data_IF_193429397432
#
_entry.id   IF_193429397432
#
_cell.length_a   1.000
_cell.length_b   1.000
_cell.length_c   1.000
_cell.angle_alpha   90.00
_cell.angle_beta   90.00
_cell.angle_gamma   90.00
#
_symmetry.space_group_name_H-M   'P 1'
#
loop_
_entity.id
_entity.type
_entity.pdbx_description
1 polymer ?
#
# COMPACT_ATOMS: atom_id res chain seq x y z
N UNK A 1 -39.37 38.04 -74.99
CA UNK A 1 -38.91 38.15 -73.58
C UNK A 1 -37.99 36.50 -73.52
N UNK A 2 -36.73 36.80 -73.64
CA UNK A 2 -35.97 35.52 -72.88
C UNK A 2 -34.88 36.24 -71.96
N UNK A 3 -34.70 34.74 -71.04
CA UNK A 3 -33.83 35.73 -69.78
C UNK A 3 -32.04 35.14 -70.09
N UNK A 4 -31.32 35.74 -69.65
CA UNK A 4 -29.79 35.48 -69.83
C UNK A 4 -29.01 36.71 -68.64
N UNK A 5 -29.39 35.68 -67.21
CA UNK A 5 -27.77 35.44 -66.93
C UNK A 5 -26.53 36.12 -66.24
N UNK A 6 -26.72 36.52 -65.20
CA UNK A 6 -25.95 37.37 -64.25
C UNK A 6 -24.60 36.33 -63.99
N UNK A 7 -23.49 36.55 -63.71
CA UNK A 7 -22.14 36.05 -64.09
C UNK A 7 -21.49 35.90 -62.72
N UNK A 8 -20.58 34.77 -62.26
CA UNK A 8 -19.70 34.05 -61.29
C UNK A 8 -19.65 35.26 -60.64
N UNK A 9 -18.69 35.20 -59.66
CA UNK A 9 -17.85 35.10 -58.77
C UNK A 9 -17.42 34.05 -57.52
N UNK A 10 -17.24 33.12 -56.82
CA UNK A 10 -17.40 32.49 -55.78
C UNK A 10 -16.79 32.77 -54.64
N UNK A 11 -17.13 33.34 -53.66
CA UNK A 11 -16.67 33.74 -52.27
C UNK A 11 -15.64 32.58 -51.91
N UNK A 12 -14.44 32.80 -51.14
CA UNK A 12 -12.96 32.27 -51.24
C UNK A 12 -13.72 31.10 -49.86
N UNK A 13 -13.20 29.48 -50.43
CA UNK A 13 -12.79 28.83 -49.58
C UNK A 13 -11.96 28.27 -48.31
N UNK A 14 -12.91 28.96 -47.18
CA UNK A 14 -11.79 28.68 -45.76
C UNK A 14 -12.63 28.13 -44.64
N UNK A 15 -12.75 26.69 -45.20
CA UNK A 15 -13.30 25.56 -44.16
C UNK A 15 -13.22 24.69 -44.00
N UNK A 16 -11.84 23.77 -43.84
CA UNK A 16 -11.84 22.28 -44.07
C UNK A 16 -10.97 21.52 -43.52
N UNK A 17 -10.24 21.74 -42.34
CA UNK A 17 -9.20 21.30 -41.52
C UNK A 17 -9.69 20.87 -40.12
N UNK A 18 -10.66 21.09 -39.59
CA UNK A 18 -10.62 20.95 -37.91
C UNK A 18 -11.59 19.39 -37.72
N UNK A 19 -12.51 19.42 -39.06
CA UNK A 19 -13.41 18.05 -38.94
C UNK A 19 -12.46 16.54 -38.53
N UNK A 20 -11.17 16.16 -38.87
CA UNK A 20 -10.60 15.04 -39.34
C UNK A 20 -10.22 14.78 -37.65
N UNK A 21 -9.62 16.22 -37.14
CA UNK A 21 -8.49 15.79 -35.96
C UNK A 21 -9.57 15.40 -34.87
N UNK A 22 -10.91 15.74 -34.90
CA UNK A 22 -11.47 15.55 -34.12
C UNK A 22 -12.35 14.10 -33.60
N UNK A 23 -12.24 13.59 -34.10
CA UNK A 23 -12.87 11.84 -34.69
C UNK A 23 -12.01 11.30 -34.27
N UNK A 24 -10.52 11.22 -34.36
CA UNK A 24 -9.31 10.57 -34.00
C UNK A 24 -9.36 10.32 -32.67
N UNK A 25 -8.77 11.90 -32.06
CA UNK A 25 -8.72 12.03 -30.50
C UNK A 25 -9.97 11.34 -29.87
N UNK A 26 -11.04 11.41 -30.11
CA UNK A 26 -12.81 11.01 -29.70
C UNK A 26 -12.39 9.49 -29.61
N UNK A 27 -12.35 8.56 -30.66
CA UNK A 27 -12.34 7.35 -30.42
C UNK A 27 -11.57 6.61 -30.13
N UNK A 28 -10.29 7.03 -29.69
CA UNK A 28 -8.55 7.27 -29.26
C UNK A 28 -9.16 6.29 -27.70
N UNK A 29 -9.63 8.02 -26.97
CA UNK A 29 -10.50 7.92 -25.45
C UNK A 29 -11.62 7.22 -25.73
N UNK A 30 -12.15 6.89 -26.46
CA UNK A 30 -13.60 5.90 -26.21
C UNK A 30 -12.64 4.29 -26.32
N UNK A 31 -12.06 4.21 -27.19
CA UNK A 31 -11.07 2.57 -26.73
C UNK A 31 -10.37 2.44 -25.67
N UNK A 32 -9.77 3.46 -24.96
CA UNK A 32 -9.10 3.37 -23.66
C UNK A 32 -10.27 2.94 -22.56
N UNK A 33 -11.47 3.92 -22.71
CA UNK A 33 -12.67 3.72 -21.32
C UNK A 33 -13.63 2.29 -22.00
N UNK A 34 -13.11 1.67 -22.85
CA UNK A 34 -14.23 0.34 -23.56
C UNK A 34 -13.30 -0.86 -23.79
N UNK A 35 -12.39 -0.77 -23.29
CA UNK A 35 -11.21 -2.06 -23.50
C UNK A 35 -10.66 -2.14 -22.05
N UNK A 36 -10.36 -1.18 -20.91
CA UNK A 36 -10.07 -1.74 -19.65
C UNK A 36 -11.48 -2.53 -19.02
N UNK A 37 -11.01 -3.76 -19.37
CA UNK A 37 -11.46 -4.62 -18.31
C UNK A 37 -11.22 -4.08 -16.60
N UNK A 38 -12.91 -3.99 -16.98
CA UNK A 38 -12.79 -3.33 -14.81
C UNK A 38 -12.43 -4.70 -13.83
N UNK A 39 -12.34 -6.17 -13.86
CA UNK A 39 -12.38 -7.15 -13.76
C UNK A 39 -10.89 -7.63 -13.30
N UNK A 40 -10.01 -6.96 -14.49
CA UNK A 40 -8.48 -7.73 -13.91
C UNK A 40 -7.84 -6.56 -13.17
N UNK A 41 -7.40 -7.25 -11.49
CA UNK A 41 -6.54 -7.02 -10.52
C UNK A 41 -5.57 -6.16 -11.03
N UNK A 42 -4.86 -5.09 -10.82
CA UNK A 42 -3.93 -4.25 -11.10
C UNK A 42 -2.80 -5.56 -10.53
N UNK A 43 -1.91 -5.81 -12.00
CA UNK A 43 -0.84 -6.61 -11.68
C UNK A 43 0.38 -6.15 -10.70
N UNK A 44 0.69 -5.68 -9.41
CA UNK A 44 1.68 -5.40 -9.15
C UNK A 44 3.02 -6.48 -9.97
N UNK A 45 3.46 -5.76 -10.55
CA UNK A 45 5.11 -6.18 -10.60
C UNK A 45 5.81 -6.23 -9.64
N UNK A 46 6.24 -8.23 -8.76
CA UNK A 46 7.24 -8.69 -7.89
C UNK A 46 8.29 -7.71 -7.90
N UNK A 47 8.72 -6.81 -6.72
CA UNK A 47 9.54 -5.94 -6.75
C UNK A 47 10.82 -7.10 -6.04
N UNK A 48 12.07 -6.25 -6.95
CA UNK A 48 13.46 -6.93 -6.33
C UNK A 48 13.76 -6.70 -5.31
N UNK A 49 13.97 -7.14 -4.09
CA UNK A 49 14.43 -7.02 -3.22
C UNK A 49 15.68 -7.40 -2.70
N UNK A 50 16.54 -6.58 -2.60
CA UNK A 50 18.04 -6.00 -1.66
C UNK A 50 17.72 -5.03 -0.82
N UNK A 51 19.07 -4.82 0.05
CA UNK A 51 19.44 -3.90 1.18
C UNK A 51 18.99 -2.75 0.44
N UNK A 52 18.78 -1.45 0.88
CA UNK A 52 18.36 -0.20 0.53
C UNK A 52 17.42 0.30 -0.37
N UNK A 53 17.13 -0.76 -0.88
CA UNK A 53 15.77 -0.64 -1.98
C UNK A 53 15.03 0.18 -1.80
N UNK A 54 14.33 0.99 -1.91
CA UNK A 54 13.06 1.25 -1.86
C UNK A 54 11.63 0.73 -2.65
N UNK A 55 10.80 0.22 -2.32
CA UNK A 55 9.28 -0.63 -3.23
C UNK A 55 8.35 0.17 -2.71
N UNK A 56 7.56 0.12 -3.98
CA UNK A 56 6.04 0.59 -3.58
C UNK A 56 5.80 -0.47 -3.11
N UNK A 57 4.97 -0.85 -1.13
CA UNK A 57 4.45 -1.51 -0.59
C UNK A 57 2.91 -1.37 -0.11
N UNK A 58 1.97 -1.94 -1.16
CA UNK A 58 0.75 -1.73 -0.43
C UNK A 58 -0.14 -3.25 1.09
N UNK A 59 0.26 -2.42 1.64
CA UNK A 59 0.28 -3.07 3.04
C UNK A 59 -1.31 -3.36 3.63
N UNK A 60 -1.43 -5.02 3.55
CA UNK A 60 -2.93 -4.99 4.58
C UNK A 60 -2.84 -4.41 5.93
N UNK A 61 -4.07 -3.88 6.63
CA UNK A 61 -4.05 -3.82 8.05
C UNK A 61 -5.61 -3.55 8.38
N UNK A 62 -5.84 -3.84 10.05
CA UNK A 62 -6.89 -3.68 10.72
C UNK A 62 -6.43 -2.34 11.90
N UNK A 63 -7.33 -1.98 12.41
CA UNK A 63 -6.95 -1.43 13.03
C UNK A 63 -5.77 -1.48 14.93
N UNK A 64 -6.60 -3.29 14.68
CA UNK A 64 -6.35 -3.57 15.89
C UNK A 64 -4.99 -4.49 15.75
N UNK A 65 -4.32 -4.22 14.39
CA UNK A 65 -3.02 -4.80 14.34
C UNK A 65 -1.82 -4.11 15.11
N UNK A 66 -2.63 -2.60 15.75
CA UNK A 66 -1.25 -1.76 16.32
C UNK A 66 -0.97 -2.55 17.61
N UNK A 67 -2.22 -3.41 18.15
CA UNK A 67 -1.71 -4.31 19.50
C UNK A 67 -1.96 -5.83 19.09
N UNK A 68 -2.12 -6.12 18.38
CA UNK A 68 -2.17 -7.74 17.91
C UNK A 68 -1.20 -8.46 17.74
N UNK A 69 -0.34 -7.53 16.62
CA UNK A 69 0.67 -8.51 15.84
C UNK A 69 2.00 -8.25 17.08
N UNK A 70 2.92 -10.01 16.44
CA UNK A 70 3.81 -9.45 17.22
C UNK A 70 5.06 -10.25 16.78
N UNK A 71 6.34 -9.91 16.99
CA UNK A 71 7.43 -10.88 16.35
C UNK A 71 8.51 -11.48 17.40
N UNK A 72 8.90 -12.49 17.21
CA UNK A 72 10.24 -13.06 18.36
C UNK A 72 11.27 -13.01 17.42
N UNK A 73 12.15 -12.63 18.34
CA UNK A 73 13.67 -12.77 17.55
C UNK A 73 14.99 -11.97 18.90
N UNK A 74 16.47 -12.94 18.86
CA UNK A 74 16.85 -12.61 19.86
C UNK A 74 18.14 -11.70 18.87
N UNK A 75 18.08 -11.68 17.82
CA UNK A 75 19.60 -11.61 16.74
C UNK A 75 19.22 -9.85 16.90
N UNK A 76 20.54 -9.45 16.36
CA UNK A 76 20.92 -8.26 15.74
C UNK A 76 20.00 -7.56 14.27
N UNK A 77 19.10 -6.28 14.94
CA UNK A 77 18.10 -5.77 13.41
C UNK A 77 18.57 -4.26 13.92
N UNK A 78 19.40 -4.02 14.02
CA UNK A 78 19.73 -2.66 13.35
C UNK A 78 19.36 -1.37 14.45
N UNK A 79 19.03 -2.08 16.04
CA UNK A 79 18.66 -0.74 16.82
C UNK A 79 17.27 -0.97 16.84
N UNK A 80 16.81 -2.17 15.91
CA UNK A 80 15.03 -2.61 15.86
C UNK A 80 15.26 -3.11 16.85
N UNK A 81 14.33 -4.06 17.28
CA UNK A 81 14.14 -4.79 18.29
C UNK A 81 12.44 -5.63 17.76
N UNK A 82 11.72 -7.42 17.93
CA UNK A 82 11.10 -7.28 17.93
C UNK A 82 10.31 -7.60 19.75
N UNK A 83 8.75 -7.54 20.11
CA UNK A 83 8.22 -7.15 21.43
C UNK A 83 9.03 -8.55 21.89
N UNK A 84 9.71 -9.96 21.28
CA UNK A 84 9.97 -11.08 22.01
C UNK A 84 11.02 -11.36 21.65
N UNK A 85 12.17 -11.81 22.59
CA UNK A 85 13.51 -12.56 22.49
C UNK A 85 13.04 -13.54 21.27
N UNK A 86 11.91 -14.70 21.71
CA UNK A 86 11.56 -15.86 21.61
C UNK A 86 10.52 -16.67 22.08
N UNK A 87 9.20 -17.00 21.32
CA UNK A 87 8.11 -16.65 21.83
C UNK A 87 7.27 -16.82 23.14
N UNK A 88 6.86 -16.10 23.36
CA UNK A 88 6.03 -15.51 25.01
C UNK A 88 7.62 -15.52 25.63
N UNK A 89 8.65 -14.66 25.24
CA UNK A 89 9.68 -14.60 26.12
C UNK A 89 9.85 -12.80 25.73
N UNK A 90 9.27 -11.85 26.46
CA UNK A 90 9.27 -10.80 26.48
C UNK A 90 10.29 -10.05 27.05
N UNK A 91 10.93 -9.16 25.75
CA UNK A 91 11.97 -8.08 26.32
C UNK A 91 11.83 -7.15 27.61
N UNK A 92 12.33 -7.20 28.68
CA UNK A 92 12.06 -6.20 29.61
C UNK A 92 11.73 -4.51 29.44
N UNK A 93 12.45 -4.24 28.49
CA UNK A 93 12.56 -2.88 28.14
C UNK A 93 11.56 -2.95 27.04
N UNK A 94 11.17 -3.47 26.51
CA UNK A 94 10.16 -2.82 25.21
C UNK A 94 8.77 -2.80 25.69
N UNK A 95 8.49 -1.91 25.83
CA UNK A 95 6.84 -1.38 26.15
C UNK A 95 6.05 -1.03 24.50
N UNK A 96 4.76 -2.03 24.04
CA UNK A 96 4.09 -1.84 23.21
C UNK A 96 3.23 -0.64 23.29
N UNK A 97 2.80 0.07 24.39
CA UNK A 97 2.07 1.20 25.05
C UNK A 97 2.82 2.39 24.95
N UNK A 98 3.85 2.19 24.80
CA UNK A 98 4.81 3.96 24.75
C UNK A 98 5.22 3.91 22.99
N UNK A 99 5.36 5.39 22.87
CA UNK A 99 5.51 5.52 21.03
C UNK A 99 6.92 5.38 21.12
N UNK A 100 7.90 6.14 21.78
CA UNK A 100 8.78 5.82 21.27
C UNK A 100 9.69 4.18 21.37
N UNK A 101 9.13 3.23 21.54
CA UNK A 101 9.56 2.18 21.55
C UNK A 101 9.16 1.35 20.68
N UNK A 102 7.52 1.82 20.28
CA UNK A 102 6.72 1.56 18.57
C UNK A 102 7.53 1.86 17.91
N UNK A 103 8.20 2.80 17.51
CA UNK A 103 8.69 3.42 16.06
C UNK A 103 10.10 2.29 16.15
N UNK A 104 10.35 1.44 17.06
CA UNK A 104 11.63 1.03 17.16
C UNK A 104 11.32 -0.52 17.35
N UNK A 105 10.10 -1.03 17.57
CA UNK A 105 9.92 -2.30 17.73
C UNK A 105 8.94 -2.93 16.11
N UNK A 106 9.74 -3.94 15.82
CA UNK A 106 9.52 -4.63 15.15
C UNK A 106 7.90 -5.21 14.99
N UNK A 107 7.13 -4.92 13.87
CA UNK A 107 5.85 -5.68 13.61
C UNK A 107 5.33 -6.42 12.35
N UNK A 108 5.04 -7.64 12.47
CA UNK A 108 5.14 -8.14 10.97
C UNK A 108 3.78 -7.55 10.30
N UNK A 109 4.18 -7.65 9.22
CA UNK A 109 2.69 -7.05 8.06
C UNK A 109 3.06 -7.86 6.72
N UNK A 110 1.85 -8.18 6.49
CA UNK A 110 1.86 -8.37 4.73
C UNK A 110 1.29 -7.50 3.68
N UNK A 111 1.57 -7.41 3.01
CA UNK A 111 1.28 -6.95 1.60
C UNK A 111 0.18 -7.77 0.84
N UNK A 112 -0.79 -6.90 0.06
CA UNK A 112 -1.89 -7.39 -0.97
C UNK A 112 -1.66 -8.80 -1.52
N UNK A 113 -0.12 -8.54 -2.35
CA UNK A 113 0.82 -9.87 -2.62
C UNK A 113 1.32 -11.06 -2.24
N UNK A 114 0.53 -10.87 -0.02
CA UNK A 114 1.42 -12.27 0.01
C UNK A 114 2.61 -11.80 0.78
N UNK A 115 3.05 -10.92 0.65
CA UNK A 115 4.65 -10.76 1.00
C UNK A 115 4.96 -10.10 2.98
N UNK A 116 5.29 -10.51 3.23
CA UNK A 116 6.05 -10.87 4.56
C UNK A 116 6.88 -9.55 4.85
N UNK A 117 6.51 -8.76 5.42
CA UNK A 117 7.68 -7.63 6.07
C UNK A 117 7.96 -7.82 7.84
N UNK A 118 8.63 -6.99 8.15
CA UNK A 118 9.25 -6.40 9.21
C UNK A 118 9.28 -5.22 9.39
N UNK A 119 8.10 -4.01 9.86
CA UNK A 119 7.87 -2.87 10.18
C UNK A 119 7.91 -1.90 11.43
N UNK A 120 8.70 -1.06 11.87
CA UNK A 120 8.15 -0.44 12.67
C UNK A 120 7.60 0.97 12.73
N UNK A 121 6.43 1.03 13.75
CA UNK A 121 6.30 2.87 13.58
C UNK A 121 5.13 2.79 12.68
N UNK A 122 4.40 1.74 11.95
CA UNK A 122 3.41 1.56 11.51
C UNK A 122 1.90 2.37 11.16
N UNK A 123 2.03 2.46 12.82
CA UNK A 123 0.66 3.10 12.92
C UNK A 123 1.11 4.61 13.81
N UNK A 124 2.30 4.69 13.70
CA UNK A 124 2.77 6.03 13.74
C UNK A 124 3.15 6.89 12.75
N UNK A 125 2.66 6.77 11.33
CA UNK A 125 3.20 7.17 9.95
C UNK A 125 1.19 7.66 9.74
N UNK A 126 1.38 8.95 9.57
CA UNK A 126 0.17 9.97 10.00
C UNK A 126 -0.88 9.53 9.19
N UNK A 127 -0.85 8.81 7.72
CA UNK A 127 -2.22 8.29 7.09
C UNK A 127 -2.93 7.58 7.78
N UNK A 128 -1.79 6.19 8.85
CA UNK A 128 -2.19 5.44 9.66
C UNK A 128 -2.89 5.86 10.73
N UNK A 129 -2.12 6.31 11.30
CA UNK A 129 -2.65 7.08 12.62
C UNK A 129 -3.87 8.02 12.64
N UNK A 130 -4.55 8.79 10.86
CA UNK A 130 -5.50 8.98 11.72
C UNK A 130 -6.70 8.10 10.74
N UNK A 131 -6.60 7.17 9.98
CA UNK A 131 -7.38 5.93 9.92
C UNK A 131 -7.50 5.18 11.33
N UNK A 132 -6.87 5.40 12.02
CA UNK A 132 -6.48 4.48 13.53
C UNK A 132 -7.87 5.23 14.22
N UNK A 133 -7.14 6.90 14.23
CA UNK A 133 -8.50 7.66 14.87
C UNK A 133 -9.65 8.17 14.42
N UNK A 134 -9.99 7.99 13.25
CA UNK A 134 -11.53 7.69 12.87
C UNK A 134 -12.07 6.70 12.87
N UNK A 135 -11.52 5.59 13.30
CA UNK A 135 -12.48 4.16 14.04
C UNK A 135 -12.32 4.46 15.15
N UNK A 136 -13.31 5.15 15.96
CA UNK A 136 -13.50 5.06 17.27
C UNK A 136 -13.31 3.88 18.01
N UNK A 137 -12.55 3.76 18.50
CA UNK A 137 -12.13 2.54 19.20
C UNK A 137 -13.05 2.50 20.45
N UNK A 138 -13.97 1.30 20.35
CA UNK A 138 -14.00 0.54 21.32
C UNK A 138 -14.75 -0.73 21.41
N UNK A 139 -15.05 -1.56 21.67
CA UNK A 139 -15.71 -2.99 21.36
C UNK A 139 -15.92 -3.60 20.16
N UNK A 140 -15.65 -3.31 19.33
CA UNK A 140 -15.40 -4.31 17.74
C UNK A 140 -14.17 -5.51 18.46
N UNK A 141 -14.61 -6.58 18.08
CA UNK A 141 -13.81 -7.55 18.02
C UNK A 141 -13.24 -7.39 16.65
N UNK A 142 -11.96 -8.27 16.44
CA UNK A 142 -11.02 -7.75 15.18
C UNK A 142 -11.54 -8.55 14.25
N UNK A 143 -12.62 -9.30 13.72
CA UNK A 143 -13.49 -10.00 12.46
C UNK A 143 -14.41 -8.75 11.94
N UNK A 144 -14.50 -7.61 13.35
CA UNK A 144 -15.96 -6.99 12.99
C UNK A 144 -15.05 -5.57 12.05
N UNK A 145 -13.39 -5.22 12.77
CA UNK A 145 -12.73 -4.02 11.85
C UNK A 145 -12.61 -4.23 10.55
N UNK A 146 -12.62 -2.93 9.92
CA UNK A 146 -12.60 -3.00 8.07
C UNK A 146 -11.10 -2.75 7.93
N UNK A 147 -11.14 -4.04 6.82
CA UNK A 147 -9.80 -3.62 6.93
C UNK A 147 -9.16 -2.83 5.98
N UNK A 148 -8.14 -2.41 5.43
CA UNK A 148 -8.07 -1.00 5.27
C UNK A 148 -6.26 -1.54 4.15
N UNK A 149 -5.87 -0.86 3.04
CA UNK A 149 -4.71 -0.98 2.41
C UNK A 149 -3.97 0.61 2.41
N UNK A 150 -2.88 0.26 3.40
CA UNK A 150 -1.73 1.68 3.48
C UNK A 150 -0.57 1.65 2.37
N UNK A 151 -0.76 2.21 1.46
CA UNK A 151 0.21 2.75 0.13
C UNK A 151 1.48 3.30 0.82
N UNK A 152 2.74 2.54 1.03
CA UNK A 152 3.49 2.97 1.27
C UNK A 152 4.93 2.72 0.63
N UNK A 153 6.06 4.08 0.33
CA UNK A 153 7.23 3.27 0.30
C UNK A 153 7.87 3.08 1.37
N UNK A 154 8.31 1.41 0.98
CA UNK A 154 8.82 0.91 1.87
C UNK A 154 10.55 0.65 1.62
N UNK A 155 11.58 1.44 2.46
CA UNK A 155 12.95 1.13 2.34
C UNK A 155 13.13 0.27 3.36
N UNK A 156 13.80 -1.21 2.29
CA UNK A 156 14.47 -2.52 2.55
C UNK A 156 15.80 -2.13 3.41
N UNK A 157 16.08 -2.84 4.84
CA UNK A 157 16.69 -2.60 5.27
C UNK A 157 17.80 -3.72 5.45
N UNK A 158 17.56 -4.90 6.40
CA UNK A 158 17.96 -5.95 5.88
C UNK A 158 17.37 -7.20 5.92
N UNK A 159 17.81 -8.16 5.17
CA UNK A 159 16.92 -9.51 5.47
C UNK A 159 17.72 -10.29 6.75
N UNK A 160 16.97 -10.43 7.51
CA UNK A 160 17.07 -11.41 8.68
C UNK A 160 16.30 -12.90 8.81
N UNK A 161 16.85 -13.82 9.48
CA UNK A 161 16.49 -15.44 9.46
C UNK A 161 16.01 -15.56 10.51
N UNK A 162 15.01 -16.74 10.83
CA UNK A 162 14.97 -17.22 12.19
C UNK A 162 13.66 -16.65 12.80
N UNK A 163 12.83 -15.44 12.56
CA UNK A 163 11.80 -15.20 13.01
C UNK A 163 10.69 -15.54 13.03
N UNK A 164 10.46 -15.74 14.30
CA UNK A 164 8.35 -16.36 14.57
C UNK A 164 8.01 -15.08 14.52
N UNK A 165 6.21 -15.02 14.04
CA UNK A 165 5.70 -14.21 14.25
C UNK A 165 4.38 -14.52 14.44
N UNK A 166 3.61 -13.67 15.68
CA UNK A 166 1.91 -14.07 15.90
C UNK A 166 0.83 -13.06 15.28
N UNK A 167 0.39 -13.36 14.63
CA UNK A 167 -1.02 -12.75 14.22
C UNK A 167 -1.66 -12.50 15.16
N UNK A 168 -2.17 -12.41 16.15
CA UNK A 168 -2.88 -12.04 17.19
C UNK A 168 -3.00 -12.89 18.62
N UNK A 169 -2.88 -12.42 19.95
CA UNK A 169 -2.31 -13.02 21.31
C UNK A 169 -2.81 -13.93 21.20
N UNK A 170 -4.13 -14.65 20.97
CA UNK A 170 -4.43 -15.83 21.45
C UNK A 170 -4.74 -16.67 20.12
N UNK A 171 -3.43 -16.58 19.52
CA UNK A 171 -3.31 -17.49 18.10
C UNK A 171 -1.41 -17.94 18.66
N UNK A 172 -1.33 -19.32 17.44
CA UNK A 172 -0.05 -20.02 17.98
C UNK A 172 1.17 -19.14 17.13
N UNK A 173 2.53 -18.99 17.74
CA UNK A 173 3.82 -18.52 17.02
C UNK A 173 3.86 -19.57 15.59
N UNK A 174 4.12 -18.69 14.24
CA UNK A 174 4.49 -19.14 13.03
C UNK A 174 5.59 -18.72 12.52
N UNK A 175 6.66 -19.75 12.04
CA UNK A 175 7.94 -19.57 11.54
C UNK A 175 8.54 -20.75 11.75
N UNK A 176 10.05 -21.13 11.62
CA UNK A 176 10.78 -19.82 11.50
C UNK A 176 10.89 -18.90 10.07
N UNK A 177 10.66 -17.54 9.84
CA UNK A 177 10.73 -16.94 8.72
C UNK A 177 11.77 -16.29 8.20
N UNK A 178 12.20 -16.27 6.80
CA UNK A 178 13.08 -14.99 6.51
C UNK A 178 12.20 -13.97 5.83
N UNK A 179 12.94 -12.82 6.58
CA UNK A 179 12.25 -11.99 6.51
C UNK A 179 12.63 -10.37 6.50
N UNK A 180 12.50 -9.64 5.09
CA UNK A 180 12.84 -8.40 4.97
C UNK A 180 12.78 -7.32 6.51
N UNK A 181 13.45 -6.77 7.31
CA UNK A 181 13.00 -5.33 7.83
C UNK A 181 12.78 -4.31 6.67
N UNK A 182 11.89 -3.57 6.84
CA UNK A 182 11.94 -2.11 6.04
C UNK A 182 11.09 -1.20 7.18
N UNK A 183 11.10 0.26 6.59
CA UNK A 183 11.15 1.76 7.09
C UNK A 183 10.01 1.68 6.18
N UNK A 184 8.72 2.46 6.35
CA UNK A 184 7.62 2.87 6.23
C UNK A 184 8.37 4.37 5.82
N UNK A 185 7.60 5.11 4.61
CA UNK A 185 7.11 6.84 4.55
C UNK A 185 6.88 6.70 3.10
N UNK A 186 5.71 8.04 3.37
CA UNK A 186 5.04 8.63 2.33
C UNK A 186 3.59 8.07 2.41
N UNK A 187 3.09 7.27 3.30
CA UNK A 187 1.99 6.52 3.09
C UNK A 187 0.33 6.74 2.81
N UNK A 188 -0.44 6.25 2.69
CA UNK A 188 -1.82 6.88 2.00
C UNK A 188 -2.72 5.44 1.87
N UNK A 189 -3.73 5.58 2.90
CA UNK A 189 -4.81 4.77 2.93
C UNK A 189 -5.63 4.88 1.96
N UNK A 190 -6.18 3.62 1.62
CA UNK A 190 -7.25 3.03 0.88
C UNK A 190 -7.99 2.65 1.16
N UNK A 191 -9.22 2.52 1.44
CA UNK A 191 -10.29 1.53 1.53
C UNK A 191 -10.16 0.26 0.68
N UNK A 192 -11.41 -0.91 1.06
CA UNK A 192 -10.88 -1.71 0.28
C UNK A 192 -11.88 -2.28 -1.02
#
# INVERSE_FOLDING_TARGET
MPQKKSERSPLGARTTHYGVAAIALGLSSYIWWVTGDPATPPVHPKPTLYQDAVIDAPITLVTADKTDLSCAYEGDAEGYRCAFKKPNEAWPDVDPNNVEHRKKMLVPYMTVDNQLFLIPGMFEEPAVDERYRDEVPRKLPRDKLERFTAQCKLLLRKEIEGVMVRWAPDKDWQGPNKVWIGEVSNCQVSEP
#
